data_IF_653092075309
#
_entry.id   IF_653092075309
#
_cell.length_a   1.000
_cell.length_b   1.000
_cell.length_c   1.000
_cell.angle_alpha   90.00
_cell.angle_beta   90.00
_cell.angle_gamma   90.00
#
_symmetry.space_group_name_H-M   'P 1'
#
loop_
_entity.id
_entity.type
_entity.pdbx_description
1 polymer ?
#
# COMPACT_ATOMS: atom_id res chain seq x y z
N UNK A 1 73.07 -14.33 -9.97
CA UNK A 1 71.87 -13.95 -10.82
C UNK A 1 71.50 -15.26 -10.30
N UNK A 2 69.88 -15.63 -10.00
CA UNK A 2 69.70 -14.99 -8.59
C UNK A 2 68.30 -15.51 -7.90
N UNK A 3 68.17 -16.39 -7.15
CA UNK A 3 67.05 -17.72 -6.55
C UNK A 3 66.64 -16.37 -5.77
N UNK A 4 67.01 -15.33 -5.33
CA UNK A 4 66.28 -14.27 -4.91
C UNK A 4 65.36 -13.67 -6.18
N UNK A 5 65.36 -13.69 -6.80
CA UNK A 5 64.75 -12.77 -7.89
C UNK A 5 63.98 -13.95 -8.61
N UNK A 6 63.85 -15.25 -8.41
CA UNK A 6 62.98 -16.07 -9.02
C UNK A 6 61.66 -16.27 -7.51
N UNK A 7 62.45 -16.15 -6.32
CA UNK A 7 61.52 -15.83 -5.24
C UNK A 7 60.84 -14.46 -5.02
N UNK A 8 61.21 -13.40 -5.65
CA UNK A 8 60.58 -12.41 -5.57
C UNK A 8 59.38 -12.04 -6.71
N UNK A 9 59.67 -12.73 -7.88
CA UNK A 9 58.47 -13.27 -9.19
C UNK A 9 57.58 -13.76 -8.88
N UNK A 10 57.97 -15.15 -7.92
CA UNK A 10 56.55 -16.07 -7.71
C UNK A 10 56.14 -15.24 -6.34
N UNK A 11 56.74 -14.41 -5.19
CA UNK A 11 56.25 -13.93 -4.10
C UNK A 11 55.25 -12.73 -5.14
N UNK A 12 55.38 -11.60 -6.18
CA UNK A 12 54.87 -10.74 -7.05
C UNK A 12 54.20 -11.55 -7.91
N UNK A 13 53.89 -12.62 -8.38
CA UNK A 13 52.79 -13.46 -8.78
C UNK A 13 51.74 -13.90 -7.85
N UNK A 14 52.28 -14.50 -6.93
CA UNK A 14 51.35 -14.58 -5.29
C UNK A 14 50.69 -13.79 -5.39
N UNK A 15 50.96 -12.71 -4.66
CA UNK A 15 50.96 -11.07 -4.20
C UNK A 15 49.50 -10.49 -5.37
N UNK A 16 50.03 -10.13 -6.55
CA UNK A 16 49.11 -10.54 -8.00
C UNK A 16 47.82 -11.12 -7.70
N UNK A 17 48.39 -12.25 -7.46
CA UNK A 17 46.73 -13.16 -7.40
C UNK A 17 46.30 -13.01 -6.37
N UNK A 18 46.56 -13.34 -5.13
CA UNK A 18 45.97 -12.81 -3.91
C UNK A 18 44.82 -11.60 -3.74
N UNK A 19 45.93 -10.30 -4.64
CA UNK A 19 45.09 -9.17 -4.76
C UNK A 19 43.91 -8.83 -5.92
N UNK A 20 44.02 -9.78 -7.11
CA UNK A 20 43.33 -9.73 -7.95
C UNK A 20 42.13 -10.98 -7.38
N UNK A 21 42.01 -12.11 -6.77
CA UNK A 21 40.94 -12.87 -5.26
C UNK A 21 40.75 -11.82 -4.93
N UNK A 22 40.99 -10.94 -3.75
CA UNK A 22 40.11 -10.35 -2.91
C UNK A 22 39.08 -9.51 -3.46
N UNK A 23 39.84 -9.06 -4.73
CA UNK A 23 39.03 -7.77 -5.69
C UNK A 23 37.73 -8.61 -6.23
N UNK A 24 38.12 -9.97 -6.71
CA UNK A 24 36.47 -10.86 -7.10
C UNK A 24 35.71 -11.26 -6.05
N UNK A 25 36.48 -11.53 -4.78
CA UNK A 25 35.76 -11.54 -3.58
C UNK A 25 34.70 -10.45 -3.41
N UNK A 26 35.54 -9.45 -3.18
CA UNK A 26 34.61 -7.69 -3.13
C UNK A 26 33.64 -7.42 -3.95
N UNK A 27 33.73 -7.83 -5.41
CA UNK A 27 32.84 -7.54 -6.21
C UNK A 27 31.40 -8.33 -6.30
N UNK A 28 31.67 -9.73 -6.40
CA UNK A 28 30.50 -10.92 -5.84
C UNK A 28 30.09 -10.22 -4.40
N UNK A 29 30.75 -10.14 -3.42
CA UNK A 29 30.08 -10.03 -2.31
C UNK A 29 29.00 -8.82 -2.46
N UNK A 30 29.50 -7.25 -3.09
CA UNK A 30 28.98 -6.36 -3.57
C UNK A 30 27.36 -6.41 -3.76
N UNK A 31 27.78 -7.72 -5.10
CA UNK A 31 26.39 -8.11 -5.98
C UNK A 31 25.45 -8.88 -5.20
N UNK A 32 26.17 -9.83 -4.28
CA UNK A 32 25.02 -10.71 -3.74
C UNK A 32 24.15 -10.12 -2.98
N UNK A 33 24.95 -8.70 -1.67
CA UNK A 33 24.14 -7.96 -1.19
C UNK A 33 23.16 -6.78 -2.34
N UNK A 34 23.48 -6.60 -3.20
CA UNK A 34 22.43 -5.85 -4.09
C UNK A 34 21.52 -6.66 -4.52
N UNK A 35 21.27 -7.86 -4.48
CA UNK A 35 20.56 -9.12 -4.99
C UNK A 35 19.41 -9.61 -3.68
N UNK A 36 20.14 -9.21 -2.32
CA UNK A 36 19.27 -9.49 -1.24
C UNK A 36 18.25 -8.16 -1.07
N UNK A 37 18.98 -7.18 -1.49
CA UNK A 37 18.39 -6.08 -1.41
C UNK A 37 17.06 -5.85 -2.27
N UNK A 38 17.37 -5.88 -3.71
CA UNK A 38 16.50 -6.26 -4.25
C UNK A 38 15.36 -7.53 -4.41
N UNK A 39 15.67 -8.54 -4.06
CA UNK A 39 14.43 -9.53 -3.50
C UNK A 39 13.63 -9.34 -2.64
N UNK A 40 14.44 -8.16 -1.43
CA UNK A 40 13.36 -7.37 0.16
C UNK A 40 12.52 -6.52 -0.43
N UNK A 41 13.28 -5.26 -1.56
CA UNK A 41 11.95 -4.76 -2.32
C UNK A 41 10.90 -5.48 -3.17
N UNK A 42 11.29 -6.53 -4.19
CA UNK A 42 10.51 -6.81 -4.47
C UNK A 42 9.01 -7.57 -3.87
N UNK A 43 9.88 -8.26 -2.59
CA UNK A 43 8.57 -9.03 -1.94
C UNK A 43 7.54 -7.88 -1.51
N UNK A 44 8.27 -6.72 -0.78
CA UNK A 44 7.48 -5.59 -0.70
C UNK A 44 6.60 -4.93 -1.40
N UNK A 45 7.74 -4.94 -2.85
CA UNK A 45 6.20 -4.18 -3.70
C UNK A 45 5.15 -5.07 -4.20
N UNK A 46 5.50 -6.43 -3.76
CA UNK A 46 4.38 -7.34 -4.44
C UNK A 46 3.24 -7.66 -3.56
N UNK A 47 3.92 -7.59 -1.96
CA UNK A 47 2.81 -7.65 -0.81
C UNK A 47 1.81 -6.37 -1.32
N UNK A 48 2.30 -5.06 -1.63
CA UNK A 48 1.60 -4.06 -1.62
C UNK A 48 0.34 -4.50 -3.01
N UNK A 49 1.14 -4.22 -3.85
CA UNK A 49 0.28 -4.97 -5.67
C UNK A 49 -0.56 -6.36 -4.35
N UNK A 50 -0.74 -7.16 -4.26
CA UNK A 50 -1.68 -8.03 -3.81
C UNK A 50 -2.65 -7.28 -2.88
N UNK A 51 -2.10 -6.26 -1.94
CA UNK A 51 -2.91 -5.53 -0.70
C UNK A 51 -4.15 -4.88 -1.34
N UNK A 52 -3.16 -3.78 -2.78
CA UNK A 52 -4.29 -3.21 -3.61
C UNK A 52 -5.51 -3.84 -4.26
N UNK A 53 -4.40 -5.12 -5.21
CA UNK A 53 -5.63 -5.94 -5.82
C UNK A 53 -6.58 -6.71 -5.39
N UNK A 54 -5.96 -7.21 -4.55
CA UNK A 54 -7.44 -8.58 -3.82
C UNK A 54 -7.39 -8.41 -2.59
N UNK A 55 -7.24 -7.24 -1.73
CA UNK A 55 -7.68 -7.22 -0.55
C UNK A 55 -8.43 -6.01 -0.61
N UNK A 56 -8.24 -4.93 -0.80
CA UNK A 56 -9.01 -3.44 -0.55
C UNK A 56 -9.73 -2.57 -1.53
N UNK A 57 -9.26 -2.73 -3.29
CA UNK A 57 -9.96 -2.41 -4.14
C UNK A 57 -10.65 -3.45 -4.97
N UNK A 58 -10.06 -4.36 -4.91
CA UNK A 58 -10.74 -5.85 -5.89
C UNK A 58 -10.50 -5.02 -7.47
N UNK A 59 -9.44 -4.30 -7.69
CA UNK A 59 -9.01 -4.18 -9.05
C UNK A 59 -8.53 -5.73 -9.82
N UNK A 60 -8.57 -5.31 -10.97
CA UNK A 60 -8.39 -6.81 -12.00
C UNK A 60 -6.86 -6.61 -12.37
N UNK A 61 -6.32 -5.52 -12.11
CA UNK A 61 -5.07 -4.77 -13.09
C UNK A 61 -4.14 -3.99 -11.82
N UNK A 62 -2.76 -4.79 -11.84
CA UNK A 62 -1.84 -4.02 -10.73
C UNK A 62 -1.28 -2.18 -12.03
N UNK A 63 -0.81 -1.41 -11.21
CA UNK A 63 -0.10 -0.83 -12.45
C UNK A 63 0.77 -1.38 -13.14
N UNK A 64 0.76 -0.47 -14.56
CA UNK A 64 2.07 -1.17 -15.51
C UNK A 64 3.62 -0.86 -15.12
N UNK A 65 3.80 -0.07 -13.94
CA UNK A 65 5.31 0.32 -13.56
C UNK A 65 5.42 -0.96 -12.32
N UNK A 66 4.48 -1.53 -11.84
CA UNK A 66 4.60 -2.90 -11.23
C UNK A 66 5.37 -3.97 -12.25
N UNK A 67 3.91 -4.34 -13.51
CA UNK A 67 4.96 -5.01 -14.25
C UNK A 67 6.13 -4.58 -15.30
N UNK A 68 6.57 -3.44 -15.43
CA UNK A 68 7.99 -3.26 -15.84
C UNK A 68 9.24 -3.36 -15.17
N UNK A 69 8.63 -3.49 -13.21
CA UNK A 69 9.47 -3.58 -12.29
C UNK A 69 9.63 -5.27 -11.90
N UNK A 70 8.96 -6.06 -12.51
CA UNK A 70 9.16 -7.30 -12.21
C UNK A 70 9.72 -7.95 -13.26
N UNK A 71 9.67 -7.44 -14.74
CA UNK A 71 10.67 -7.37 -16.22
C UNK A 71 11.88 -7.05 -15.47
N UNK A 72 12.18 -5.92 -14.80
CA UNK A 72 13.50 -5.53 -14.74
C UNK A 72 14.18 -6.42 -13.64
N UNK A 73 13.26 -6.73 -12.64
CA UNK A 73 13.95 -8.42 -11.76
C UNK A 73 14.38 -9.14 -12.33
N UNK A 74 13.42 -9.77 -12.91
CA UNK A 74 13.42 -11.04 -13.55
C UNK A 74 14.81 -11.18 -14.54
N UNK A 75 14.92 -10.07 -15.61
CA UNK A 75 16.33 -9.57 -16.42
C UNK A 75 17.37 -9.72 -15.51
N UNK A 76 17.49 -9.96 -14.34
CA UNK A 76 19.09 -9.44 -13.38
C UNK A 76 19.05 -11.23 -12.55
N UNK A 77 18.05 -11.89 -12.26
CA UNK A 77 18.23 -12.99 -11.18
C UNK A 77 18.29 -14.68 -11.73
N UNK A 78 18.36 -14.56 -12.95
CA UNK A 78 18.35 -15.58 -13.97
C UNK A 78 19.47 -15.95 -14.17
N UNK A 79 20.33 -16.00 -13.36
CA UNK A 79 21.78 -16.19 -13.55
C UNK A 79 22.07 -17.07 -12.46
N UNK A 80 23.12 -18.29 -12.95
CA UNK A 80 23.94 -19.10 -12.26
C UNK A 80 25.43 -18.39 -11.74
N UNK A 81 25.81 -19.17 -10.74
CA UNK A 81 27.31 -19.20 -10.13
C UNK A 81 28.16 -18.74 -10.86
N UNK A 82 28.27 -20.07 -11.98
CA UNK A 82 29.34 -20.14 -12.94
C UNK A 82 29.18 -18.70 -14.11
N UNK A 83 27.65 -18.65 -14.55
CA UNK A 83 27.82 -16.91 -15.01
C UNK A 83 28.55 -15.77 -14.07
N UNK A 84 28.20 -15.82 -12.98
CA UNK A 84 28.76 -14.81 -11.83
C UNK A 84 30.21 -14.49 -12.30
N UNK A 85 30.98 -15.68 -11.82
CA UNK A 85 32.89 -15.79 -12.34
C UNK A 85 33.26 -16.03 -13.74
N UNK A 86 32.44 -15.82 -14.98
CA UNK A 86 32.34 -15.73 -16.18
C UNK A 86 32.72 -14.11 -16.28
N UNK A 87 31.98 -13.22 -15.73
CA UNK A 87 31.70 -11.83 -15.86
C UNK A 87 33.03 -11.47 -14.59
N UNK A 88 33.27 -11.96 -13.73
CA UNK A 88 34.17 -11.05 -12.75
C UNK A 88 35.27 -11.18 -13.66
N UNK A 89 36.00 -12.54 -14.44
CA UNK A 89 37.03 -12.96 -15.28
C UNK A 89 36.80 -11.88 -16.59
N UNK A 90 36.15 -11.74 -17.09
CA UNK A 90 36.03 -10.64 -18.06
C UNK A 90 35.99 -9.34 -17.85
N UNK A 91 35.65 -8.29 -15.98
CA UNK A 91 36.19 -7.43 -15.83
C UNK A 91 34.18 -6.41 -15.98
N UNK A 92 33.29 -7.45 -16.70
CA UNK A 92 32.21 -7.49 -17.11
C UNK A 92 31.23 -6.63 -16.02
N UNK A 93 31.45 -7.21 -14.57
CA UNK A 93 30.40 -7.48 -13.35
C UNK A 93 30.05 -6.17 -13.11
N UNK A 94 30.37 -4.82 -13.37
CA UNK A 94 30.49 -3.46 -13.37
C UNK A 94 28.95 -3.28 -13.80
N UNK A 95 29.00 -3.60 -15.16
CA UNK A 95 27.96 -3.66 -16.05
C UNK A 95 26.31 -4.55 -15.34
N UNK A 96 26.88 -5.44 -14.79
CA UNK A 96 25.86 -6.13 -13.75
C UNK A 96 25.50 -5.72 -12.65
N UNK A 97 26.30 -5.12 -12.09
CA UNK A 97 25.44 -3.92 -10.98
C UNK A 97 25.11 -2.88 -11.08
N UNK A 98 25.44 -2.17 -12.56
CA UNK A 98 24.39 -0.95 -13.14
C UNK A 98 23.16 -1.59 -12.97
N UNK A 99 23.06 -2.86 -13.85
CA UNK A 99 21.49 -3.88 -14.06
C UNK A 99 20.54 -3.92 -13.01
N UNK A 100 21.56 -4.43 -11.65
CA UNK A 100 20.81 -4.95 -10.56
C UNK A 100 20.24 -3.00 -10.07
N UNK A 101 21.01 -2.50 -10.25
CA UNK A 101 20.61 -0.94 -9.83
C UNK A 101 19.47 -0.40 -10.13
N UNK A 102 19.17 -0.57 -11.60
CA UNK A 102 18.39 -0.12 -12.19
C UNK A 102 17.44 -0.95 -12.05
N UNK A 103 17.16 -1.90 -11.88
CA UNK A 103 16.05 -3.53 -11.25
C UNK A 103 15.56 -2.33 -10.27
N UNK A 104 16.78 -2.38 -8.72
CA UNK A 104 16.00 -1.85 -7.65
C UNK A 104 15.40 -0.25 -8.02
N UNK A 105 15.87 0.46 -8.73
CA UNK A 105 14.91 1.70 -9.39
C UNK A 105 13.30 1.60 -9.42
N UNK A 106 13.64 0.76 -10.44
CA UNK A 106 12.19 0.54 -11.43
C UNK A 106 11.46 -0.10 -9.86
N UNK A 107 11.65 -0.76 -9.13
CA UNK A 107 11.24 -1.75 -7.95
C UNK A 107 10.28 -0.68 -7.15
N UNK A 108 11.64 0.39 -6.37
CA UNK A 108 11.18 1.62 -5.74
C UNK A 108 9.80 2.34 -6.54
N UNK A 109 9.96 2.83 -7.65
CA UNK A 109 9.42 3.80 -8.35
C UNK A 109 7.80 3.03 -8.03
N UNK A 110 7.89 1.69 -8.36
CA UNK A 110 6.84 1.21 -8.74
C UNK A 110 5.86 1.04 -7.30
N UNK A 111 6.95 0.86 -6.23
CA UNK A 111 6.67 0.47 -4.82
C UNK A 111 6.24 1.91 -4.33
N UNK A 112 6.67 3.22 -4.57
CA UNK A 112 5.99 4.65 -4.14
C UNK A 112 4.64 4.54 -4.63
N UNK A 113 4.22 3.96 -6.03
CA UNK A 113 3.41 4.06 -7.00
C UNK A 113 1.86 3.54 -6.16
N UNK A 114 2.31 2.18 -5.56
CA UNK A 114 1.13 1.29 -4.88
C UNK A 114 1.09 1.94 -3.62
N UNK A 115 2.29 2.40 -3.04
CA UNK A 115 1.98 3.48 -1.38
C UNK A 115 1.16 4.85 -1.99
N UNK A 116 1.20 5.37 -2.84
CA UNK A 116 -0.25 6.64 -2.98
C UNK A 116 -1.22 5.90 -3.32
N UNK A 117 -1.17 5.01 -4.43
CA UNK A 117 -3.09 4.34 -4.55
C UNK A 117 -3.15 3.85 -2.95
N UNK A 118 -2.73 3.26 -2.16
CA UNK A 118 -3.15 2.65 -1.05
C UNK A 118 -3.37 3.68 -0.46
N UNK A 119 -3.08 5.18 -0.07
CA UNK A 119 -2.99 6.34 0.64
C UNK A 119 -3.97 7.24 0.41
N UNK A 120 -4.61 7.29 -0.97
CA UNK A 120 -5.83 7.37 -1.71
C UNK A 120 -7.01 6.19 -1.31
N UNK A 121 -7.14 5.22 -0.63
CA UNK A 121 -7.95 3.87 -0.02
C UNK A 121 -7.96 4.47 1.14
N UNK A 122 -6.99 5.41 1.81
CA UNK A 122 -6.95 5.35 2.84
C UNK A 122 -7.83 6.57 3.57
N UNK A 123 -7.58 7.66 2.55
CA UNK A 123 -8.20 8.95 2.70
C UNK A 123 -9.82 8.82 2.55
N UNK A 124 -10.13 7.92 0.88
CA UNK A 124 -11.92 7.31 0.85
C UNK A 124 -12.14 6.95 1.86
N UNK A 125 -11.81 6.04 2.53
CA UNK A 125 -12.16 5.37 4.23
C UNK A 125 -12.21 6.31 4.89
N UNK A 126 -11.20 7.14 5.79
CA UNK A 126 -11.17 8.16 6.75
C UNK A 126 -12.50 9.03 6.42
N UNK A 127 -12.64 9.36 5.21
CA UNK A 127 -13.70 9.97 4.80
C UNK A 127 -15.24 9.92 5.29
N UNK A 128 -15.27 7.97 4.19
CA UNK A 128 -16.59 7.51 5.18
C UNK A 128 -16.70 7.63 5.80
N UNK A 129 -15.73 7.34 6.88
CA UNK A 129 -15.75 6.56 9.04
C UNK A 129 -16.11 8.06 9.46
N UNK A 130 -15.86 9.45 8.98
CA UNK A 130 -15.51 10.60 9.11
C UNK A 130 -17.44 11.15 8.85
N UNK A 131 -17.70 10.52 7.48
CA UNK A 131 -19.35 11.36 7.70
C UNK A 131 -20.19 9.86 7.99
N UNK A 132 -19.92 8.75 8.51
CA UNK A 132 -20.37 7.74 9.28
C UNK A 132 -20.55 8.38 10.83
N UNK A 133 -19.49 8.49 11.27
CA UNK A 133 -19.36 9.10 12.66
C UNK A 133 -20.21 10.16 13.07
N UNK A 134 -20.20 11.00 11.92
CA UNK A 134 -21.12 12.23 12.51
C UNK A 134 -22.55 12.31 12.35
N UNK A 135 -23.02 11.34 11.19
CA UNK A 135 -24.27 10.67 11.52
C UNK A 135 -24.64 9.86 12.71
N UNK A 136 -23.59 8.94 13.02
CA UNK A 136 -24.02 8.09 14.30
C UNK A 136 -24.67 9.09 15.68
N UNK A 137 -23.86 10.04 15.50
CA UNK A 137 -23.86 11.18 16.53
C UNK A 137 -25.75 11.99 16.43
N UNK A 138 -26.49 11.31 15.31
CA UNK A 138 -27.86 11.29 15.30
C UNK A 138 -28.93 10.03 15.90
N UNK A 139 -28.20 9.22 15.83
CA UNK A 139 -28.55 8.29 16.79
C UNK A 139 -28.31 7.57 17.89
N UNK A 140 -27.62 8.32 18.59
CA UNK A 140 -26.96 8.35 20.08
C UNK A 140 -25.64 7.49 20.04
N UNK A 141 -25.37 7.23 21.21
CA UNK A 141 -23.60 6.18 21.25
C UNK A 141 -23.92 4.68 21.05
N UNK A 142 -23.18 4.05 20.04
CA UNK A 142 -23.39 3.03 20.16
C UNK A 142 -21.64 2.40 19.99
N UNK A 143 -21.83 1.60 21.23
CA UNK A 143 -20.24 1.07 21.53
C UNK A 143 -19.60 0.08 20.22
N UNK A 144 -20.69 -0.53 19.62
CA UNK A 144 -20.48 -1.70 18.63
C UNK A 144 -20.17 -0.95 16.93
N UNK A 145 -20.66 -0.06 17.04
CA UNK A 145 -20.53 0.83 15.96
C UNK A 145 -19.13 1.78 16.09
N UNK A 146 -18.62 2.11 16.99
CA UNK A 146 -17.40 2.77 17.55
C UNK A 146 -16.01 2.07 17.24
N UNK A 147 -16.65 0.85 17.89
CA UNK A 147 -15.16 -0.18 17.60
C UNK A 147 -15.35 -0.26 16.23
N UNK A 148 -16.04 -1.12 15.22
CA UNK A 148 -16.34 -0.85 14.09
C UNK A 148 -15.26 0.03 13.32
N UNK A 149 -16.21 1.06 13.84
CA UNK A 149 -14.84 2.35 12.85
C UNK A 149 -13.93 2.49 13.19
N UNK A 150 -13.58 2.07 14.17
CA UNK A 150 -11.85 2.19 14.46
C UNK A 150 -11.09 0.92 14.33
N UNK A 151 -11.70 -0.26 13.98
CA UNK A 151 -10.94 -1.45 13.31
C UNK A 151 -10.75 -1.03 11.86
N UNK A 152 -12.41 -0.56 10.93
CA UNK A 152 -11.66 -0.06 10.13
C UNK A 152 -10.55 1.01 9.94
N UNK A 153 -10.77 1.82 10.45
CA UNK A 153 -9.53 2.52 10.63
C UNK A 153 -7.81 2.51 10.69
N UNK A 154 -8.28 1.63 12.19
CA UNK A 154 -7.07 0.99 12.13
C UNK A 154 -5.99 -0.16 10.86
N UNK A 155 -7.53 -0.77 10.06
CA UNK A 155 -7.01 -1.82 9.14
C UNK A 155 -6.37 -0.69 7.89
N UNK A 156 -7.03 0.55 7.57
CA UNK A 156 -6.64 1.20 6.46
C UNK A 156 -5.29 2.09 6.58
N UNK A 157 -4.56 2.65 8.12
CA UNK A 157 -3.56 3.43 7.96
C UNK A 157 -2.77 2.93 8.61
N UNK A 158 -2.94 1.52 9.11
CA UNK A 158 -1.48 0.33 9.29
C UNK A 158 -1.72 -0.74 8.82
N UNK A 159 -2.77 -1.83 9.37
CA UNK A 159 -2.75 -2.90 8.87
C UNK A 159 -2.40 -3.26 7.30
N UNK A 160 -3.13 -2.76 6.51
CA UNK A 160 -2.75 -2.93 5.34
C UNK A 160 -1.37 -2.41 4.58
N UNK A 161 -0.37 -1.89 5.04
CA UNK A 161 0.94 -1.48 4.77
C UNK A 161 1.46 -2.63 5.14
N UNK A 162 0.85 -3.18 6.47
CA UNK A 162 2.51 -3.87 7.14
C UNK A 162 2.63 -5.65 6.51
N UNK A 163 3.85 -5.69 5.82
CA UNK A 163 4.44 -6.69 5.21
C UNK A 163 4.31 -8.19 5.82
N UNK A 164 4.66 -7.47 7.30
CA UNK A 164 4.81 -9.21 8.22
C UNK A 164 3.48 -9.76 8.77
N UNK A 165 2.66 -9.38 7.84
CA UNK A 165 1.20 -10.16 7.99
C UNK A 165 1.06 -11.10 6.49
N UNK A 166 0.06 -12.09 6.90
CA UNK A 166 -0.33 -12.62 5.79
C UNK A 166 -1.17 -12.08 4.87
N UNK A 167 -1.18 -12.23 3.90
CA UNK A 167 -2.07 -12.00 2.79
C UNK A 167 -3.79 -12.44 3.09
N UNK A 168 -3.86 -13.63 3.45
CA UNK A 168 -5.11 -14.80 4.02
C UNK A 168 -5.63 -13.63 4.59
N UNK A 169 -5.14 -13.35 5.70
CA UNK A 169 -5.27 -12.58 6.75
C UNK A 169 -6.01 -11.37 7.38
N UNK A 170 -4.87 -10.58 6.32
CA UNK A 170 -5.28 -9.36 5.87
C UNK A 170 -6.93 -9.46 4.96
N UNK A 171 -7.17 -10.50 4.08
CA UNK A 171 -8.10 -10.43 3.41
C UNK A 171 -8.87 -10.72 4.31
N UNK A 172 -9.22 -11.97 5.18
CA UNK A 172 -10.43 -12.39 5.54
C UNK A 172 -10.84 -11.03 6.80
N UNK A 173 -10.01 -10.31 7.73
CA UNK A 173 -10.23 -9.20 8.75
C UNK A 173 -10.94 -8.29 7.84
N UNK A 174 -9.98 -7.81 6.33
CA UNK A 174 -11.02 -6.93 5.63
C UNK A 174 -12.41 -7.30 5.27
N UNK A 175 -12.39 -8.60 4.90
CA UNK A 175 -13.77 -8.74 4.52
C UNK A 175 -14.84 -8.90 5.41
N UNK A 176 -14.13 -9.56 6.56
CA UNK A 176 -15.12 -8.80 8.23
C UNK A 176 -15.78 -8.28 7.94
N UNK A 177 -14.60 -6.74 7.66
CA UNK A 177 -15.20 -5.56 8.49
C UNK A 177 -15.83 -4.98 7.38
N UNK A 178 -15.94 -5.27 6.07
CA UNK A 178 -16.48 -4.77 4.91
C UNK A 178 -18.29 -5.75 5.43
N UNK A 179 -18.26 -6.33 5.58
CA UNK A 179 -19.58 -7.16 5.84
C UNK A 179 -20.09 -6.27 7.20
N UNK A 180 -19.47 -6.30 8.09
CA UNK A 180 -20.12 -5.76 9.54
C UNK A 180 -20.47 -4.40 9.12
N UNK A 181 -19.69 -3.42 8.26
CA UNK A 181 -19.84 -2.20 7.99
C UNK A 181 -21.05 -2.23 6.86
N UNK A 182 -21.32 -3.02 6.24
CA UNK A 182 -22.75 -3.34 5.06
C UNK A 182 -24.12 -3.67 6.40
N UNK A 183 -24.02 -4.83 7.41
CA UNK A 183 -24.74 -4.66 8.09
C UNK A 183 -25.02 -3.71 9.25
N UNK A 184 -24.07 -2.78 9.29
CA UNK A 184 -24.00 -1.76 10.63
C UNK A 184 -25.24 -0.97 10.37
N UNK A 185 -26.13 -1.04 9.14
CA UNK A 185 -27.21 -0.12 9.03
C UNK A 185 -28.06 0.82 10.09
N UNK A 186 -27.69 1.91 9.94
CA UNK A 186 -28.73 2.58 11.19
C UNK A 186 -29.70 2.57 11.10
N UNK A 187 -30.44 2.58 11.46
CA UNK A 187 -31.80 2.59 12.13
C UNK A 187 -32.70 4.07 11.46
N UNK A 188 -32.51 4.22 10.22
CA UNK A 188 -33.11 5.08 9.41
C UNK A 188 -34.45 5.48 9.82
N UNK A 189 -35.43 3.77 10.18
CA UNK A 189 -36.49 4.36 9.84
C UNK A 189 -37.06 4.51 11.14
N UNK A 190 -36.32 4.03 12.59
CA UNK A 190 -36.82 4.60 13.85
C UNK A 190 -36.17 5.98 13.84
N UNK A 191 -35.32 6.67 13.18
CA UNK A 191 -34.73 7.85 13.40
C UNK A 191 -36.16 8.72 12.50
N UNK A 192 -36.47 8.15 11.70
CA UNK A 192 -37.31 8.75 10.45
C UNK A 192 -38.82 9.29 11.26
N UNK A 193 -39.27 8.46 12.15
CA UNK A 193 -39.88 8.36 12.58
C UNK A 193 -40.42 8.86 13.68
N UNK A 194 -39.17 9.37 14.78
CA UNK A 194 -38.86 10.12 15.71
C UNK A 194 -39.10 11.54 15.62
N UNK A 195 -38.12 12.10 14.37
CA UNK A 195 -37.83 13.02 14.04
C UNK A 195 -38.61 13.73 13.25
N UNK A 196 -39.71 13.09 12.59
CA UNK A 196 -40.92 13.20 11.86
C UNK A 196 -40.49 13.81 10.31
N UNK A 197 -39.49 12.89 9.52
CA UNK A 197 -38.63 13.60 8.39
C UNK A 197 -39.11 12.59 7.44
N UNK A 198 -39.06 13.55 6.11
CA UNK A 198 -39.82 12.80 5.16
C UNK A 198 -38.46 12.05 4.56
N UNK A 199 -39.17 10.90 3.46
CA UNK A 199 -38.05 10.13 2.65
C UNK A 199 -37.29 10.80 2.14
N UNK A 200 -37.35 11.78 1.22
CA UNK A 200 -36.27 12.32 0.76
C UNK A 200 -35.42 12.92 1.70
N UNK A 201 -35.45 13.48 2.80
CA UNK A 201 -34.55 13.38 3.45
C UNK A 201 -34.14 12.53 4.86
N UNK A 202 -34.64 11.74 4.44
CA UNK A 202 -33.61 10.49 4.92
C UNK A 202 -32.42 9.77 3.65
N UNK A 203 -33.18 9.98 2.91
CA UNK A 203 -32.29 9.28 1.27
C UNK A 203 -31.12 10.62 1.37
N UNK A 204 -31.05 12.16 1.84
CA UNK A 204 -30.09 12.60 1.75
C UNK A 204 -29.18 12.01 2.80
N UNK A 205 -29.72 11.74 3.91
CA UNK A 205 -28.80 11.44 5.59
C UNK A 205 -27.94 10.39 5.39
N UNK A 206 -28.69 9.29 4.41
CA UNK A 206 -27.99 8.14 3.92
C UNK A 206 -26.99 8.26 3.10
N UNK A 207 -26.88 9.05 2.14
CA UNK A 207 -26.50 10.10 1.00
C UNK A 207 -24.81 10.34 1.99
N UNK A 208 -25.69 11.00 2.96
CA UNK A 208 -24.17 11.79 3.23
C UNK A 208 -23.63 10.48 4.06
N UNK A 209 -24.41 9.80 4.90
CA UNK A 209 -23.84 8.93 5.44
C UNK A 209 -22.59 7.54 4.65
N UNK A 210 -23.01 7.79 3.66
CA UNK A 210 -21.46 6.91 2.96
C UNK A 210 -20.64 7.64 2.24
N UNK A 211 -20.28 9.08 2.70
CA UNK A 211 -19.63 9.95 2.36
C UNK A 211 -19.86 10.80 0.85
N UNK A 212 -20.97 10.37 0.11
CA UNK A 212 -21.77 10.91 -1.43
C UNK A 212 -21.79 12.57 -1.09
N UNK A 213 -21.37 13.30 -2.01
CA UNK A 213 -21.96 14.94 -1.90
C UNK A 213 -23.14 14.95 -2.17
N UNK A 214 -23.52 15.80 -2.30
CA UNK A 214 -25.24 16.45 -2.21
C UNK A 214 -25.26 17.47 -3.11
N UNK A 215 -25.83 17.68 -3.61
CA UNK A 215 -26.12 18.57 -4.66
C UNK A 215 -27.15 20.21 -4.07
N UNK A 216 -26.64 21.23 -3.96
CA UNK A 216 -27.62 22.25 -3.48
C UNK A 216 -29.03 22.04 -4.32
N UNK A 217 -29.10 22.41 -5.02
CA UNK A 217 -30.08 21.91 -5.88
C UNK A 217 -31.33 20.82 -5.23
N UNK A 218 -31.16 20.04 -4.60
CA UNK A 218 -31.75 18.75 -4.26
C UNK A 218 -32.32 19.17 -2.81
N UNK A 219 -31.54 20.13 -2.38
CA UNK A 219 -32.20 20.56 -0.78
C UNK A 219 -33.30 21.44 -1.34
N UNK A 220 -34.35 21.15 -1.27
CA UNK A 220 -35.40 22.12 -0.85
C UNK A 220 -35.65 22.90 0.24
N UNK A 221 -36.67 23.42 0.35
CA UNK A 221 -36.85 24.58 1.22
C UNK A 221 -37.53 23.61 2.86
N UNK A 222 -38.50 22.82 2.46
CA UNK A 222 -38.56 21.65 3.00
C UNK A 222 -37.78 20.66 3.71
N UNK A 223 -36.93 19.96 2.91
CA UNK A 223 -35.46 19.54 3.43
C UNK A 223 -34.83 20.66 4.07
N UNK A 224 -34.37 22.13 4.07
CA UNK A 224 -34.05 22.39 4.46
C UNK A 224 -34.04 22.84 6.26
N UNK A 225 -35.61 22.69 6.13
CA UNK A 225 -36.36 23.41 7.06
C UNK A 225 -36.33 21.48 8.01
N UNK A 226 -36.56 20.69 7.58
CA UNK A 226 -36.80 19.49 8.31
C UNK A 226 -35.00 18.84 8.46
N UNK A 227 -33.86 19.27 8.42
CA UNK A 227 -32.39 19.20 8.80
C UNK A 227 -32.28 19.96 9.69
N UNK A 228 -32.99 21.37 9.61
CA UNK A 228 -33.16 22.84 10.83
C UNK A 228 -33.88 22.38 12.16
N UNK A 229 -35.11 21.25 12.25
CA UNK A 229 -35.35 20.81 13.03
C UNK A 229 -35.13 20.36 14.31
N UNK A 230 -34.16 19.20 14.02
CA UNK A 230 -33.63 18.39 14.60
C UNK A 230 -32.53 18.95 15.01
N UNK A 231 -32.01 19.19 16.30
CA UNK A 231 -31.26 19.94 16.69
C UNK A 231 -29.47 18.80 16.51
N UNK A 232 -29.67 18.10 16.55
CA UNK A 232 -28.61 17.05 16.23
C UNK A 232 -28.32 17.19 14.83
N UNK A 233 -28.98 17.58 13.71
CA UNK A 233 -28.69 18.07 12.64
C UNK A 233 -27.90 18.96 12.13
N UNK A 234 -28.24 20.13 13.07
CA UNK A 234 -27.67 21.03 13.01
C UNK A 234 -25.90 21.27 12.51
N UNK A 235 -25.19 20.12 13.77
CA UNK A 235 -23.69 20.24 13.64
C UNK A 235 -23.51 19.30 12.91
N UNK A 236 -24.04 18.46 12.35
CA UNK A 236 -24.11 17.18 11.10
C UNK A 236 -23.72 17.72 9.93
N UNK A 237 -24.78 18.98 9.48
CA UNK A 237 -24.74 19.50 7.72
C UNK A 237 -24.05 20.62 7.82
N UNK A 238 -23.01 20.25 7.38
CA UNK A 238 -22.10 21.83 6.88
C UNK A 238 -22.47 21.97 5.70
N UNK A 239 -23.20 22.87 5.32
CA UNK A 239 -23.73 23.68 4.21
C UNK A 239 -22.54 24.61 4.10
N UNK A 240 -21.61 24.61 3.10
CA UNK A 240 -20.82 25.18 2.89
C UNK A 240 -21.39 26.28 1.47
N UNK A 241 -21.38 27.56 1.80
CA UNK A 241 -21.78 28.28 0.38
C UNK A 241 -21.36 28.68 -0.46
#
# INVERSE_FOLDING_TARGET
MNEISTKAAEYETADNFEAKKQRYLGKLDSVEDALDRLNRRVQRMEFLATILVDVVEGKDEVPGTVEDARRQSRSVVDYDKDWYYQQVDADSIGDYEQKVQQAQKKVKEATNQLENELDDVEQRWQNKLNAARNVQKLFGHSSDKARMFNEIEAFVERRMKDDSESISSLRSEWSGLQKQWNKSGMDWQTFQRENNLSDKTIDILQRLAEGRSIQLRKLDGDIAKELLSVDELRDVVKIKI
#
